data_IF_491987319174
#
_entry.id   IF_491987319174
#
_cell.length_a   1.000
_cell.length_b   1.000
_cell.length_c   1.000
_cell.angle_alpha   90.00
_cell.angle_beta   90.00
_cell.angle_gamma   90.00
#
_symmetry.space_group_name_H-M   'P 1'
#
loop_
_entity.id
_entity.type
_entity.pdbx_description
1 polymer ?
#
# COMPACT_ATOMS: atom_id res chain seq x y z
N UNK A 1 -34.03 -39.98 40.28
CA UNK A 1 -33.03 -39.76 41.58
C UNK A 1 -31.89 -40.33 41.68
N UNK A 2 -30.73 -39.36 41.52
CA UNK A 2 -29.56 -40.14 42.14
C UNK A 2 -28.38 -41.23 41.34
N UNK A 3 -27.19 -40.36 40.70
CA UNK A 3 -25.84 -40.10 40.88
C UNK A 3 -25.21 -41.59 40.83
N UNK A 4 -24.48 -42.21 40.19
CA UNK A 4 -23.17 -42.84 40.25
C UNK A 4 -22.15 -42.57 38.86
N UNK A 5 -20.96 -42.90 39.52
CA UNK A 5 -19.72 -42.19 38.38
C UNK A 5 -18.94 -43.53 38.00
N UNK A 6 -18.49 -43.33 37.27
CA UNK A 6 -17.30 -44.47 36.47
C UNK A 6 -16.62 -43.73 35.49
N UNK A 7 -15.18 -43.06 35.36
CA UNK A 7 -14.26 -44.01 35.72
C UNK A 7 -13.62 -44.60 34.79
N UNK A 8 -12.66 -43.70 34.19
CA UNK A 8 -11.60 -44.21 33.72
C UNK A 8 -10.34 -43.34 33.59
N UNK A 9 -9.05 -43.66 33.53
CA UNK A 9 -8.35 -42.81 34.04
C UNK A 9 -6.90 -42.78 32.94
N UNK A 10 -6.02 -42.24 33.05
CA UNK A 10 -5.30 -41.31 32.28
C UNK A 10 -3.71 -42.09 31.72
N UNK A 11 -3.48 -41.49 30.00
CA UNK A 11 -2.49 -42.31 29.06
C UNK A 11 -1.80 -41.15 28.91
N UNK A 12 -0.80 -40.92 29.77
CA UNK A 12 0.60 -40.72 29.44
C UNK A 12 1.03 -39.15 28.21
N UNK A 13 2.09 -39.00 29.09
CA UNK A 13 3.00 -37.86 27.74
C UNK A 13 3.07 -36.64 28.14
N UNK A 14 4.06 -36.11 29.06
CA UNK A 14 5.42 -36.07 29.20
C UNK A 14 5.71 -35.71 28.72
N UNK A 15 6.34 -34.40 28.47
CA UNK A 15 7.56 -33.95 27.97
C UNK A 15 7.28 -32.31 27.80
N UNK A 16 8.65 -31.63 28.93
CA UNK A 16 9.06 -30.55 28.23
C UNK A 16 8.22 -29.34 28.27
N UNK A 17 7.98 -28.80 29.03
CA UNK A 17 7.85 -26.92 28.82
C UNK A 17 9.33 -26.77 28.15
N UNK A 18 10.07 -27.23 27.43
CA UNK A 18 10.94 -26.80 26.43
C UNK A 18 11.12 -24.90 25.37
N UNK A 19 11.09 -24.46 25.85
CA UNK A 19 11.56 -23.12 25.41
C UNK A 19 11.71 -23.12 23.97
N UNK A 20 10.72 -23.54 22.77
CA UNK A 20 10.77 -23.56 21.57
C UNK A 20 10.50 -22.13 20.93
N UNK A 21 11.38 -20.87 20.99
CA UNK A 21 11.15 -20.04 20.57
C UNK A 21 10.79 -19.89 18.97
N UNK A 22 9.35 -19.40 18.93
CA UNK A 22 8.98 -19.83 17.42
C UNK A 22 9.88 -19.09 16.50
N UNK A 23 10.01 -20.16 15.18
CA UNK A 23 10.49 -19.40 13.91
C UNK A 23 9.66 -17.93 13.76
N UNK A 24 11.01 -17.10 13.71
CA UNK A 24 10.40 -15.83 13.18
C UNK A 24 9.47 -15.79 11.58
N UNK A 25 8.79 -15.46 12.06
CA UNK A 25 7.55 -15.24 10.61
C UNK A 25 6.20 -16.94 9.92
N UNK A 26 6.47 -17.41 10.96
CA UNK A 26 5.08 -18.71 11.31
C UNK A 26 4.34 -17.98 12.35
N UNK A 27 3.22 -17.13 11.72
CA UNK A 27 2.07 -16.82 12.35
C UNK A 27 1.13 -18.52 12.67
N UNK A 28 0.99 -18.83 13.77
CA UNK A 28 -0.13 -19.65 14.43
C UNK A 28 -1.23 -18.86 14.37
N UNK A 29 -1.73 -19.24 13.36
CA UNK A 29 -3.56 -18.98 12.83
C UNK A 29 -4.33 -19.76 13.99
N UNK A 30 -4.72 -18.70 14.90
CA UNK A 30 -5.94 -19.21 15.77
C UNK A 30 -7.22 -19.49 15.28
N UNK A 31 -8.15 -20.13 15.23
CA UNK A 31 -9.56 -20.18 14.17
C UNK A 31 -10.15 -20.09 14.85
N UNK A 32 -10.72 -19.33 16.28
CA UNK A 32 -12.16 -19.14 16.45
C UNK A 32 -12.13 -17.13 16.76
N UNK A 33 -11.22 -16.49 15.57
CA UNK A 33 -11.43 -15.39 15.57
C UNK A 33 -12.31 -14.76 14.21
N UNK A 34 -13.30 -15.39 13.62
CA UNK A 34 -14.15 -15.76 12.78
C UNK A 34 -15.37 -14.89 13.11
N UNK A 35 -15.47 -13.84 13.43
CA UNK A 35 -16.67 -12.84 13.19
C UNK A 35 -16.28 -11.68 12.92
N UNK A 36 -15.64 -11.16 12.24
CA UNK A 36 -16.37 -9.99 11.70
C UNK A 36 -15.29 -8.93 11.47
N UNK A 37 -14.56 -9.28 10.57
CA UNK A 37 -13.15 -7.99 10.32
C UNK A 37 -13.35 -8.05 8.75
N UNK A 38 -13.47 -7.00 7.61
CA UNK A 38 -13.05 -7.32 6.37
C UNK A 38 -11.34 -7.17 5.95
N UNK A 39 -11.36 -7.73 5.06
CA UNK A 39 -9.73 -7.74 4.21
C UNK A 39 -9.18 -6.52 4.12
N UNK A 40 -7.81 -6.40 4.67
CA UNK A 40 -6.98 -5.13 4.42
C UNK A 40 -6.11 -5.72 3.09
N UNK A 41 -6.48 -5.29 2.08
CA UNK A 41 -5.49 -5.29 0.50
C UNK A 41 -4.17 -4.64 1.21
N UNK A 42 -2.82 -5.47 0.97
CA UNK A 42 -1.82 -4.73 0.83
C UNK A 42 -1.20 -4.32 -0.30
N UNK A 43 -0.79 -3.12 -0.20
CA UNK A 43 0.19 -2.89 -1.14
C UNK A 43 -0.07 -2.01 -2.20
N UNK A 44 -0.70 -1.02 -2.24
CA UNK A 44 -0.29 0.52 -3.05
C UNK A 44 -0.40 1.79 -2.10
N UNK A 45 0.91 1.84 -2.18
CA UNK A 45 0.96 3.49 -1.51
C UNK A 45 0.16 4.64 -2.21
N UNK A 46 -0.93 4.43 -1.72
CA UNK A 46 -2.54 5.75 -1.97
C UNK A 46 -1.50 6.73 -2.10
N UNK A 47 -0.58 7.52 -2.49
CA UNK A 47 -0.71 8.72 -1.91
C UNK A 47 -1.58 9.55 -2.76
N UNK A 48 -2.93 9.38 -1.70
CA UNK A 48 -4.00 10.21 -1.91
C UNK A 48 -3.45 11.54 -0.86
N UNK A 49 -2.74 11.89 -1.46
CA UNK A 49 -2.36 13.64 -1.02
C UNK A 49 -3.85 14.20 -1.20
N UNK A 50 -4.84 14.57 -0.46
CA UNK A 50 -5.98 15.56 -0.49
C UNK A 50 -5.13 16.70 -1.44
N UNK A 51 -6.03 17.33 -2.60
CA UNK A 51 -5.40 18.46 -2.66
C UNK A 51 -5.46 19.86 -1.78
N UNK A 52 -4.27 20.49 -1.69
CA UNK A 52 -3.97 21.67 -0.27
C UNK A 52 -3.26 22.38 -0.88
N UNK A 53 -3.28 23.78 -1.56
CA UNK A 53 -1.91 24.82 -1.79
C UNK A 53 -2.92 26.21 -2.41
N UNK A 54 -4.03 26.44 -2.10
CA UNK A 54 -4.40 28.03 -2.24
C UNK A 54 -3.04 28.55 -1.91
N UNK A 55 -1.91 28.86 -2.58
CA UNK A 55 -0.91 29.87 -2.41
C UNK A 55 -0.32 30.01 -4.26
N UNK A 56 0.29 30.72 -3.67
CA UNK A 56 1.20 31.41 -5.64
C UNK A 56 2.22 30.48 -5.75
N UNK A 57 1.70 29.34 -5.33
CA UNK A 57 3.36 28.09 -5.43
C UNK A 57 3.17 27.63 -6.55
N UNK A 58 4.25 27.46 -8.24
CA UNK A 58 4.10 26.73 -8.68
C UNK A 58 3.50 25.26 -9.02
N UNK A 59 3.02 25.05 -9.97
CA UNK A 59 2.56 23.77 -9.51
C UNK A 59 3.26 22.32 -9.79
N UNK A 60 3.30 21.11 -8.77
CA UNK A 60 4.22 20.48 -8.63
C UNK A 60 4.53 19.99 -10.26
N UNK A 61 3.78 19.99 -11.26
CA UNK A 61 4.77 19.63 -12.18
C UNK A 61 5.42 20.21 -13.02
N UNK A 62 5.16 21.92 -13.00
CA UNK A 62 6.44 23.10 -12.75
C UNK A 62 8.08 22.69 -12.11
N UNK A 63 7.56 22.28 -10.47
CA UNK A 63 8.39 21.92 -9.89
C UNK A 63 9.58 20.74 -10.48
N UNK A 64 8.73 19.66 -10.49
CA UNK A 64 9.13 19.01 -11.28
C UNK A 64 9.80 19.01 -12.76
N UNK A 65 9.46 19.62 -13.13
CA UNK A 65 10.32 20.45 -14.45
C UNK A 65 11.53 21.25 -14.68
N UNK A 66 11.56 22.07 -13.57
CA UNK A 66 12.51 22.72 -12.97
C UNK A 66 13.82 21.83 -12.64
N UNK A 67 13.50 21.47 -11.78
CA UNK A 67 14.29 20.47 -11.10
C UNK A 67 14.73 18.87 -12.57
N UNK A 68 14.02 18.63 -13.01
CA UNK A 68 14.67 17.86 -14.21
C UNK A 68 15.86 18.79 -14.58
N UNK A 69 16.05 20.21 -15.40
CA UNK A 69 16.42 20.89 -15.81
C UNK A 69 17.82 21.01 -15.11
N UNK A 70 17.75 21.24 -13.77
CA UNK A 70 18.69 21.30 -12.86
C UNK A 70 19.77 20.31 -12.91
N UNK A 71 19.42 18.89 -12.42
CA UNK A 71 19.90 17.61 -12.25
C UNK A 71 19.88 16.58 -13.06
N UNK A 72 19.65 17.41 -14.52
CA UNK A 72 20.08 16.35 -16.06
C UNK A 72 19.39 15.86 -15.88
N UNK A 73 17.97 15.09 -15.53
CA UNK A 73 16.88 13.60 -15.94
C UNK A 73 16.24 14.29 -16.80
N UNK A 74 15.23 13.57 -17.35
CA UNK A 74 13.96 13.48 -18.59
C UNK A 74 12.83 12.99 -18.00
N UNK A 75 12.03 13.69 -17.67
CA UNK A 75 10.67 13.91 -17.38
C UNK A 75 9.76 12.84 -18.62
N UNK A 76 9.08 12.12 -18.60
CA UNK A 76 7.84 11.46 -19.47
C UNK A 76 6.58 11.19 -19.09
N UNK A 77 5.44 11.43 -19.66
CA UNK A 77 4.33 11.24 -19.15
C UNK A 77 3.60 10.04 -20.37
N UNK A 78 2.79 9.49 -19.59
CA UNK A 78 2.10 8.61 -19.89
C UNK A 78 0.35 8.44 -19.95
N UNK A 79 -0.04 9.30 -20.71
CA UNK A 79 -1.47 9.13 -20.76
C UNK A 79 -2.53 7.96 -20.90
N UNK A 80 -3.15 7.68 -19.96
CA UNK A 80 -4.23 6.35 -20.15
C UNK A 80 -5.50 7.13 -20.32
N UNK A 81 -6.42 6.41 -21.50
CA UNK A 81 -7.64 6.71 -21.50
C UNK A 81 -8.40 6.37 -20.31
N UNK A 82 -9.74 7.18 -19.61
CA UNK A 82 -10.29 7.40 -18.70
C UNK A 82 -11.12 6.13 -18.68
N UNK A 83 -11.49 5.39 -19.86
CA UNK A 83 -12.49 4.67 -19.92
C UNK A 83 -13.53 4.90 -18.67
N UNK A 84 -14.11 3.50 -18.22
CA UNK A 84 -15.24 2.92 -17.26
C UNK A 84 -14.41 3.30 -15.45
N UNK A 85 -12.89 4.06 -15.72
CA UNK A 85 -12.31 3.98 -14.28
C UNK A 85 -12.59 5.48 -13.57
N UNK A 86 -13.82 6.28 -14.53
CA UNK A 86 -14.26 7.51 -13.73
C UNK A 86 -13.33 8.72 -13.46
N UNK A 87 -11.88 8.61 -13.52
CA UNK A 87 -11.33 9.41 -13.41
C UNK A 87 -10.00 9.42 -14.70
N UNK A 88 -9.10 10.37 -15.62
CA UNK A 88 -7.60 10.27 -15.99
C UNK A 88 -6.79 9.80 -15.21
N UNK A 89 -5.76 8.91 -15.59
CA UNK A 89 -4.50 8.39 -15.19
C UNK A 89 -3.70 8.43 -15.66
N UNK A 90 -2.38 9.24 -15.04
CA UNK A 90 -1.45 9.34 -16.04
C UNK A 90 -0.09 8.46 -15.31
N UNK A 91 1.20 8.48 -15.66
CA UNK A 91 2.16 7.44 -15.19
C UNK A 91 3.39 8.67 -15.53
N UNK A 92 4.61 8.93 -14.42
CA UNK A 92 4.99 9.69 -14.88
C UNK A 92 6.78 8.27 -14.72
N UNK A 93 7.19 8.52 -15.84
CA UNK A 93 8.25 7.97 -15.70
C UNK A 93 9.97 9.10 -15.64
N UNK A 94 10.92 8.96 -14.20
CA UNK A 94 11.96 9.84 -14.65
C UNK A 94 13.19 8.99 -14.92
N UNK A 95 14.23 9.79 -15.59
CA UNK A 95 15.67 9.21 -16.37
C UNK A 95 16.33 9.05 -14.89
N UNK A 96 16.14 9.01 -13.63
CA UNK A 96 16.69 8.86 -12.76
C UNK A 96 17.61 7.57 -12.54
N UNK A 97 18.66 7.40 -11.33
CA UNK A 97 19.23 6.53 -10.96
C UNK A 97 19.06 6.09 -9.54
N UNK A 98 18.29 4.75 -9.27
CA UNK A 98 17.78 3.96 -9.88
C UNK A 98 16.24 5.04 -10.59
N UNK A 99 15.82 4.22 -12.07
CA UNK A 99 14.83 5.16 -12.56
C UNK A 99 12.88 4.98 -11.54
N UNK A 100 12.91 6.05 -11.72
CA UNK A 100 11.59 6.42 -10.51
C UNK A 100 10.37 6.48 -11.32
N UNK A 101 9.36 5.71 -11.22
CA UNK A 101 7.51 6.31 -11.93
C UNK A 101 6.62 5.84 -10.53
N UNK A 102 5.91 7.36 -10.95
CA UNK A 102 4.71 7.78 -10.05
C UNK A 102 3.66 7.59 -11.23
N UNK A 103 2.73 7.30 -10.00
CA UNK A 103 1.22 7.34 -11.06
C UNK A 103 0.16 8.13 -10.48
N UNK A 104 -0.91 8.78 -10.94
CA UNK A 104 -2.08 9.72 -10.57
C UNK A 104 -3.10 9.76 -11.35
N UNK A 105 -4.42 9.90 -10.48
CA UNK A 105 -5.67 10.35 -11.15
C UNK A 105 -6.07 11.95 -10.86
N UNK A 106 -7.10 11.79 -11.61
CA UNK A 106 -8.16 13.72 -11.51
C UNK A 106 -8.80 13.39 -12.78
N UNK A 107 -9.56 14.68 -12.63
CA UNK A 107 -11.20 14.48 -13.26
C UNK A 107 -10.46 15.34 -14.74
N UNK A 108 -9.37 15.55 -14.42
CA UNK A 108 -8.66 16.06 -15.70
C UNK A 108 -6.78 15.48 -15.78
N UNK A 109 -6.53 15.20 -17.40
CA UNK A 109 -5.07 14.87 -17.67
C UNK A 109 -4.51 15.74 -17.35
N UNK A 110 -4.41 17.31 -17.15
CA UNK A 110 -3.80 18.10 -16.29
C UNK A 110 -3.77 17.82 -14.63
N UNK A 111 -4.76 17.22 -14.00
CA UNK A 111 -4.99 16.81 -12.14
C UNK A 111 -4.12 15.81 -12.18
N UNK A 112 -4.28 14.84 -13.19
CA UNK A 112 -3.54 13.49 -13.13
C UNK A 112 -2.38 13.88 -13.21
N UNK A 113 -1.68 14.65 -14.06
CA UNK A 113 -0.04 15.13 -13.79
C UNK A 113 0.49 15.71 -12.97
N UNK A 114 -0.47 16.68 -12.39
CA UNK A 114 -0.15 17.37 -10.97
C UNK A 114 -0.14 16.26 -10.27
N UNK A 115 -0.90 15.16 -10.11
CA UNK A 115 -0.91 14.10 -8.40
C UNK A 115 0.54 13.43 -9.20
N UNK A 116 0.35 13.11 -10.02
CA UNK A 116 1.94 11.84 -10.39
C UNK A 116 3.15 12.55 -10.26
N UNK A 117 3.42 14.07 -10.28
CA UNK A 117 4.12 14.97 -10.28
C UNK A 117 4.60 15.51 -8.79
N UNK A 118 3.63 15.32 -8.11
CA UNK A 118 3.50 15.51 -6.48
C UNK A 118 3.89 14.21 -6.31
N UNK A 119 3.78 13.07 -6.43
CA UNK A 119 3.94 11.89 -5.74
C UNK A 119 5.43 11.80 -6.27
N UNK A 120 6.05 12.28 -7.39
CA UNK A 120 7.51 12.21 -7.79
C UNK A 120 8.65 13.16 -7.38
N UNK A 121 7.97 14.40 -7.04
CA UNK A 121 9.17 15.24 -6.04
C UNK A 121 9.53 15.01 -4.03
#
# INVERSE_FOLDING_TARGET
DNNRKEGDAPTAGGANSEVRQPVPGVLLMDYHQRSGQPTQPNGVSECSATGGGGGSTPGAKDQLMYLAQLLGFTVQFSDFPKRNHGEYLSLVSLSTEPPVMCHGGGPSTAHSHEQCSRAAL
#
